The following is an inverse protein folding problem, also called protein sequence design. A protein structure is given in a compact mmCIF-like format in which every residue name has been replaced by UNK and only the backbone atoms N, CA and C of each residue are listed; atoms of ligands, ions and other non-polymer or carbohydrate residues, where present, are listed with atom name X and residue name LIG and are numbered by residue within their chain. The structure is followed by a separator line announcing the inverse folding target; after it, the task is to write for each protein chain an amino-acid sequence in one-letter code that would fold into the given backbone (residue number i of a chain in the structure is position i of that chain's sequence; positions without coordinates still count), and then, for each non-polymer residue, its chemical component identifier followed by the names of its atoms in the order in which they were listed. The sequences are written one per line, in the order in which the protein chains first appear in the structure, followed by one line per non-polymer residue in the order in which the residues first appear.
data_IF_467404433753
#
_entry.id   IF_467404433753
#
_cell.length_a   1.000
_cell.length_b   1.000
_cell.length_c   1.000
_cell.angle_alpha   90.00
_cell.angle_beta   90.00
_cell.angle_gamma   90.00
#
_symmetry.space_group_name_H-M   'P 1'
#
loop_
_entity.id
_entity.type
_entity.pdbx_description
1 polymer ?
#
# COMPACT_ATOMS: atom_id res chain seq x y z
N UNK A 1 0.77 -33.84 -22.31
CA UNK A 1 0.55 -33.34 -20.98
C UNK A 1 0.92 -31.87 -20.48
N UNK A 2 -0.47 -31.62 -19.83
CA UNK A 2 -0.32 -30.46 -19.44
C UNK A 2 0.84 -30.31 -18.53
N UNK A 3 1.35 -29.54 -18.44
CA UNK A 3 2.73 -29.15 -17.22
C UNK A 3 1.78 -28.54 -16.14
N UNK A 4 1.70 -29.08 -15.22
CA UNK A 4 0.79 -28.49 -13.62
C UNK A 4 1.78 -27.27 -13.47
N UNK A 5 1.02 -26.25 -13.19
CA UNK A 5 1.78 -25.31 -12.86
C UNK A 5 2.30 -25.50 -11.63
N UNK A 6 3.43 -24.84 -10.65
CA UNK A 6 4.02 -24.90 -10.14
C UNK A 6 2.46 -24.37 -8.34
N UNK A 7 2.00 -23.46 -8.84
CA UNK A 7 0.73 -23.20 -7.98
C UNK A 7 -0.43 -24.25 -7.99
N UNK A 8 -0.84 -24.46 -9.28
CA UNK A 8 -1.19 -25.72 -8.81
C UNK A 8 -0.94 -26.85 -8.13
N UNK A 9 0.21 -27.51 -8.48
CA UNK A 9 0.75 -28.70 -7.55
C UNK A 9 0.72 -28.28 -6.05
N UNK A 10 1.15 -27.11 -5.97
CA UNK A 10 0.68 -26.57 -4.03
C UNK A 10 -0.70 -26.42 -3.94
N UNK A 11 -1.67 -26.51 -4.67
CA UNK A 11 -3.43 -26.46 -4.14
C UNK A 11 -3.22 -28.18 -3.82
N UNK A 12 -2.66 -29.59 -5.00
CA UNK A 12 -2.99 -30.43 -5.05
C UNK A 12 -2.11 -31.02 -4.07
N UNK A 13 -0.82 -30.69 -3.35
CA UNK A 13 -0.02 -31.50 -2.17
C UNK A 13 -1.21 -30.95 -0.82
N UNK A 14 -1.67 -29.98 -0.99
CA UNK A 14 -2.25 -28.69 0.16
C UNK A 14 -3.96 -30.35 0.27
N UNK A 15 -4.70 -30.37 -0.68
CA UNK A 15 -5.98 -31.20 -0.56
C UNK A 15 -5.07 -32.13 0.07
N UNK A 16 -4.22 -32.91 -0.62
CA UNK A 16 -4.29 -34.51 -0.19
C UNK A 16 -3.62 -34.96 0.62
N UNK A 17 -2.76 -33.14 1.86
CA UNK A 17 -2.26 -33.63 3.19
C UNK A 17 -3.73 -33.21 4.14
N UNK A 18 -4.62 -32.34 3.78
CA UNK A 18 -5.92 -32.28 4.43
C UNK A 18 -6.52 -34.14 4.13
N UNK A 19 -6.40 -34.28 3.51
CA UNK A 19 -7.12 -35.85 2.97
C UNK A 19 -6.58 -36.67 4.28
N UNK A 20 -4.84 -36.89 4.54
CA UNK A 20 -4.38 -37.41 5.51
C UNK A 20 -4.44 -37.20 6.38
N UNK A 21 -4.39 -36.02 7.19
CA UNK A 21 -4.88 -35.08 8.39
C UNK A 21 -5.89 -35.65 8.85
N UNK A 22 -7.50 -35.56 7.98
CA UNK A 22 -8.17 -35.70 8.28
C UNK A 22 -8.23 -37.74 8.93
N UNK A 23 -7.82 -38.50 8.40
CA UNK A 23 -7.41 -39.94 8.47
C UNK A 23 -6.65 -40.18 9.55
N UNK A 24 -6.16 -39.07 10.34
CA UNK A 24 -5.11 -39.20 11.27
C UNK A 24 -4.77 -38.64 12.29
N UNK A 25 -4.55 -38.87 13.59
CA UNK A 25 -4.90 -37.84 15.08
C UNK A 25 -3.64 -36.92 14.76
N UNK A 26 -3.09 -36.25 13.58
CA UNK A 26 -2.62 -35.49 13.54
C UNK A 26 -2.58 -33.90 12.87
N UNK A 27 -2.84 -32.97 13.72
CA UNK A 27 -3.05 -31.51 12.83
C UNK A 27 -1.99 -31.06 11.95
N UNK A 28 -2.33 -30.91 10.74
CA UNK A 28 -2.05 -30.31 9.85
C UNK A 28 -1.94 -29.13 9.60
N UNK A 29 0.37 -28.70 9.89
CA UNK A 29 0.37 -27.28 10.11
C UNK A 29 0.31 -26.88 8.88
N UNK A 30 -0.24 -25.80 7.90
CA UNK A 30 -0.23 -25.17 6.44
C UNK A 30 0.89 -23.92 6.21
N UNK A 31 1.90 -23.75 6.30
CA UNK A 31 3.18 -23.09 5.97
C UNK A 31 2.82 -22.60 4.47
N UNK A 32 2.01 -23.16 3.52
CA UNK A 32 2.18 -23.15 2.02
C UNK A 32 1.25 -21.57 1.94
N UNK A 33 0.95 -21.01 2.65
CA UNK A 33 0.10 -19.57 2.06
C UNK A 33 0.68 -18.36 2.73
N UNK A 34 0.89 -17.88 2.04
CA UNK A 34 1.55 -16.25 2.68
C UNK A 34 0.12 -15.37 3.13
N UNK A 35 -0.86 -15.70 3.44
CA UNK A 35 -1.78 -14.82 4.23
C UNK A 35 -1.79 -14.79 5.69
N UNK A 36 -1.71 -13.53 6.04
CA UNK A 36 -1.61 -13.76 7.36
C UNK A 36 -2.88 -14.16 7.84
N UNK A 37 -3.06 -14.77 9.16
CA UNK A 37 -4.26 -15.35 9.83
C UNK A 37 -4.55 -14.12 10.90
N UNK A 38 -4.08 -12.53 10.81
CA UNK A 38 -4.50 -11.64 11.58
C UNK A 38 -4.55 -10.53 10.59
N UNK A 39 -5.64 -9.78 10.91
CA UNK A 39 -5.26 -8.25 10.08
C UNK A 39 -5.50 -7.07 11.22
N UNK A 40 -4.08 -6.26 10.91
CA UNK A 40 -3.96 -4.82 11.44
C UNK A 40 -4.99 -4.10 11.65
N UNK A 41 -6.12 -3.73 12.57
CA UNK A 41 -7.41 -2.89 12.11
C UNK A 41 -6.78 -1.43 12.62
N UNK A 42 -5.72 -1.06 13.00
CA UNK A 42 -5.11 0.44 13.67
C UNK A 42 -5.20 1.17 11.92
N UNK A 43 -4.53 0.71 11.38
CA UNK A 43 -4.06 1.10 9.95
C UNK A 43 -5.61 1.47 8.95
N UNK A 44 -6.29 -0.07 9.25
CA UNK A 44 -7.50 0.62 8.22
C UNK A 44 -7.99 1.60 8.80
N UNK A 45 -8.47 1.49 10.03
CA UNK A 45 -9.40 2.45 11.14
C UNK A 45 -8.64 3.77 10.42
N UNK A 46 -7.69 4.70 10.96
CA UNK A 46 -6.78 5.02 9.81
C UNK A 46 -7.52 5.67 8.73
N UNK A 47 -6.98 5.06 7.39
CA UNK A 47 -7.60 5.25 6.07
C UNK A 47 -9.32 5.49 5.97
N UNK A 48 -9.55 4.88 7.20
CA UNK A 48 -11.28 5.19 6.73
C UNK A 48 -11.61 6.53 7.43
N UNK A 49 -11.13 6.61 8.78
CA UNK A 49 -10.96 8.14 9.38
C UNK A 49 -10.31 9.31 8.43
N UNK A 50 -9.67 8.99 7.87
CA UNK A 50 -8.73 9.77 6.61
C UNK A 50 -9.97 9.98 5.60
N UNK A 51 -10.53 8.80 4.78
CA UNK A 51 -11.82 9.09 4.14
C UNK A 51 -13.01 9.82 4.39
N UNK A 52 -13.13 9.38 5.57
CA UNK A 52 -14.11 10.42 6.22
C UNK A 52 -14.24 11.67 6.40
N UNK A 53 -13.08 12.38 6.86
CA UNK A 53 -12.10 13.80 6.70
C UNK A 53 -12.94 14.54 5.87
N UNK A 54 -11.96 13.31 4.31
CA UNK A 54 -11.91 14.18 3.21
C UNK A 54 -13.34 14.45 2.68
N UNK A 55 -14.30 13.15 2.89
CA UNK A 55 -15.76 13.53 2.27
C UNK A 55 -16.47 15.21 2.93
N UNK A 56 -15.84 15.01 4.48
CA UNK A 56 -16.46 16.53 5.28
C UNK A 56 -15.85 17.24 4.84
N UNK A 57 -14.73 17.67 3.75
CA UNK A 57 -14.01 18.96 3.44
C UNK A 57 -14.47 19.05 1.69
N UNK A 58 -14.52 17.70 1.26
CA UNK A 58 -15.41 17.76 -0.19
C UNK A 58 -16.94 18.81 0.16
N UNK A 59 -17.64 18.37 0.85
CA UNK A 59 -19.22 18.38 1.31
C UNK A 59 -19.15 19.92 1.75
N UNK A 60 -18.11 20.64 2.75
CA UNK A 60 -17.81 21.67 3.02
C UNK A 60 -17.94 22.92 1.90
N UNK A 61 -17.05 22.37 0.85
CA UNK A 61 -16.99 23.42 -0.74
C UNK A 61 -18.24 23.52 -1.08
N UNK A 62 -19.29 22.24 -1.40
CA UNK A 62 -20.39 22.45 -1.59
C UNK A 62 -21.51 23.88 -1.73
N UNK A 63 -21.54 24.59 -1.89
CA UNK A 63 -22.94 25.91 -1.94
C UNK A 63 -24.23 25.02 -2.84
N UNK A 64 -23.75 23.93 -3.68
CA UNK A 64 -24.50 23.06 -4.45
C UNK A 64 -25.10 22.07 -4.14
N UNK A 65 -25.57 21.55 -2.52
CA UNK A 65 -25.15 19.98 -1.96
C UNK A 65 -26.48 19.78 -2.50
N UNK A 66 -27.85 20.67 -2.30
CA UNK A 66 -29.06 20.36 -2.01
C UNK A 66 -29.79 19.71 -3.77
N UNK A 67 -29.10 20.57 -4.92
CA UNK A 67 -29.75 20.23 -5.92
C UNK A 67 -28.62 19.51 -7.15
N UNK A 68 -27.59 19.00 -6.44
CA UNK A 68 -26.84 18.19 -7.55
C UNK A 68 -26.48 16.45 -6.79
N UNK A 69 -27.87 16.25 -6.19
CA UNK A 69 -27.68 14.86 -5.71
C UNK A 69 -26.56 14.11 -4.93
N UNK A 70 -26.31 14.73 -4.04
CA UNK A 70 -25.17 14.23 -3.49
C UNK A 70 -23.22 14.46 -4.27
N UNK A 71 -23.11 15.45 -5.46
CA UNK A 71 -22.08 16.08 -5.88
C UNK A 71 -21.60 16.85 -4.78
N UNK A 72 -20.16 16.77 -4.81
CA UNK A 72 -19.17 17.70 -4.01
C UNK A 72 -18.27 18.41 -4.15
N UNK A 73 -17.56 19.56 -3.72
CA UNK A 73 -16.24 20.42 -3.92
C UNK A 73 -15.52 19.35 -4.42
N UNK A 74 -14.20 19.60 -4.36
CA UNK A 74 -13.28 19.48 -4.44
C UNK A 74 -12.64 19.97 -3.10
N UNK A 75 -11.61 19.35 -2.12
CA UNK A 75 -11.21 19.46 -0.51
C UNK A 75 -10.62 21.57 -0.99
N UNK A 76 -10.67 22.45 0.21
CA UNK A 76 -9.94 23.04 0.25
C UNK A 76 -8.74 23.51 0.73
N UNK A 77 -7.55 23.88 0.63
CA UNK A 77 -6.26 23.65 0.96
C UNK A 77 -6.05 24.94 2.09
N UNK A 78 -6.69 25.75 1.72
CA UNK A 78 -6.77 26.54 3.06
C UNK A 78 -6.72 26.44 4.48
N UNK A 79 -6.58 26.35 5.34
CA UNK A 79 -6.73 26.18 6.82
C UNK A 79 -7.32 24.35 6.98
N UNK A 80 -6.98 23.89 5.76
CA UNK A 80 -6.85 22.21 6.37
C UNK A 80 -6.46 21.61 7.15
N UNK A 81 -5.22 21.71 7.57
CA UNK A 81 -4.59 20.62 8.88
C UNK A 81 -5.46 21.25 9.94
N UNK A 82 -6.01 22.66 10.37
CA UNK A 82 -6.47 23.02 11.52
C UNK A 82 -7.48 22.33 11.39
N UNK A 83 -8.54 21.92 10.42
CA UNK A 83 -9.72 21.36 10.58
C UNK A 83 -9.19 20.42 10.99
N UNK A 84 -9.23 19.50 9.81
CA UNK A 84 -8.02 18.12 10.41
C UNK A 84 -7.22 17.75 11.74
N UNK A 85 -6.95 18.53 12.21
CA UNK A 85 -6.61 18.48 13.90
C UNK A 85 -8.10 18.69 14.76
N UNK A 86 -8.40 19.19 14.38
CA UNK A 86 -9.92 19.53 14.85
C UNK A 86 -11.02 18.23 14.46
N UNK A 87 -10.66 17.72 13.53
CA UNK A 87 -11.33 16.51 13.17
C UNK A 87 -10.76 14.86 13.74
N UNK A 88 -9.66 14.90 14.00
CA UNK A 88 -8.90 14.24 14.47
C UNK A 88 -8.84 14.16 16.39
N UNK A 89 -9.15 15.62 16.93
CA UNK A 89 -10.00 15.52 18.70
C UNK A 89 -11.05 15.29 18.38
N UNK A 90 -11.68 15.08 17.35
CA UNK A 90 -13.09 14.64 18.02
C UNK A 90 -13.10 12.74 17.92
N UNK A 91 -12.13 12.25 17.13
CA UNK A 91 -11.77 10.78 17.07
C UNK A 91 -10.76 10.19 17.83
N UNK A 92 -10.73 11.14 18.70
CA UNK A 92 -9.48 10.77 20.07
C UNK A 92 -8.89 9.45 20.80
N UNK A 93 -10.31 9.01 21.02
CA UNK A 93 -10.46 7.76 21.39
C UNK A 93 -10.42 6.65 20.76
N UNK A 94 -10.13 6.98 19.35
CA UNK A 94 -9.64 6.18 17.95
C UNK A 94 -8.47 5.52 17.74
N UNK A 95 -7.51 4.45 17.91
CA UNK A 95 -6.51 4.20 17.71
C UNK A 95 -6.14 4.70 16.42
N UNK A 96 -6.94 4.75 15.41
CA UNK A 96 -6.52 4.91 13.83
C UNK A 96 -6.80 6.45 14.11
N UNK A 97 -6.78 7.24 14.68
CA UNK A 97 -7.10 8.80 15.14
C UNK A 97 -5.49 8.94 16.01
N UNK A 98 -4.86 7.94 16.36
CA UNK A 98 -3.92 8.47 16.79
C UNK A 98 -2.49 8.17 16.11
N UNK A 99 -3.02 7.07 15.50
CA UNK A 99 -1.82 6.81 14.42
C UNK A 99 -1.87 7.65 13.26
N UNK A 100 -2.68 8.45 12.87
CA UNK A 100 -2.74 9.70 11.95
C UNK A 100 -2.34 10.92 13.01
N UNK A 101 -2.43 11.31 13.84
CA UNK A 101 -2.09 12.48 14.56
C UNK A 101 -0.59 12.13 14.76
N UNK A 102 0.01 11.01 14.81
CA UNK A 102 1.35 10.66 15.37
C UNK A 102 2.19 10.88 14.02
N UNK A 103 1.71 10.43 13.01
CA UNK A 103 2.19 10.45 11.45
C UNK A 103 2.06 12.38 11.32
N UNK A 104 0.49 12.92 10.72
CA UNK A 104 0.89 14.24 10.96
C UNK A 104 2.32 14.93 11.89
N UNK A 105 2.07 14.89 13.06
CA UNK A 105 3.19 15.20 13.76
C UNK A 105 4.46 15.07 13.86
N UNK A 106 4.72 14.00 13.27
CA UNK A 106 6.50 13.55 12.32
C UNK A 106 6.78 14.30 11.25
N UNK A 107 6.00 14.00 10.48
CA UNK A 107 6.00 14.77 8.94
C UNK A 107 5.80 16.78 9.70
N UNK A 108 5.68 16.85 10.30
CA UNK A 108 5.09 18.60 10.23
C UNK A 108 6.69 19.16 10.78
N UNK A 109 6.75 18.38 12.13
CA UNK A 109 7.76 18.63 13.10
C UNK A 109 9.76 17.93 12.85
N UNK A 110 9.15 16.37 11.95
CA UNK A 110 11.02 16.16 11.90
C UNK A 110 11.03 16.82 10.48
N UNK A 111 10.29 16.33 9.48
CA UNK A 111 10.83 16.58 8.80
C UNK A 111 10.14 18.03 7.81
N UNK A 112 9.58 18.50 8.50
CA UNK A 112 9.64 20.16 8.24
C UNK A 112 8.29 20.67 6.92
N UNK A 113 7.51 19.48 7.03
CA UNK A 113 6.42 19.43 5.62
C UNK A 113 5.20 20.48 6.15
N UNK A 114 5.24 21.60 5.56
CA UNK A 114 4.27 22.39 5.72
C UNK A 114 2.27 21.34 5.91
N UNK A 115 2.11 21.54 6.89
CA UNK A 115 0.56 21.64 7.41
C UNK A 115 -0.51 21.54 6.36
N UNK A 116 -0.54 22.59 5.71
CA UNK A 116 -1.47 22.22 4.66
C UNK A 116 -1.55 21.50 3.37
N UNK A 117 -0.27 21.83 2.73
CA UNK A 117 -0.27 20.86 2.09
C UNK A 117 0.05 19.32 2.35
N UNK A 118 0.41 18.76 3.63
CA UNK A 118 0.28 17.19 3.91
C UNK A 118 -0.91 16.89 3.67
N UNK A 119 -2.02 17.51 4.44
CA UNK A 119 -3.57 17.56 4.67
C UNK A 119 -3.64 17.37 3.15
N UNK A 120 -3.96 18.34 2.64
CA UNK A 120 -4.55 18.53 1.33
C UNK A 120 -4.02 17.35 0.63
N UNK A 121 -2.49 16.69 0.48
CA UNK A 121 -2.29 15.83 -0.14
C UNK A 121 -3.35 14.73 0.38
N UNK A 122 -3.03 14.12 1.33
CA UNK A 122 -3.75 13.01 2.00
C UNK A 122 -5.63 12.81 1.27
N UNK A 123 -6.20 13.95 1.45
CA UNK A 123 -7.02 14.05 1.10
C UNK A 123 -7.90 14.18 -0.46
N UNK A 124 -7.09 14.97 -0.97
CA UNK A 124 -7.07 14.69 -2.22
C UNK A 124 -6.88 13.31 -2.55
N UNK A 125 -5.91 12.70 -2.30
CA UNK A 125 -5.33 11.10 -2.40
C UNK A 125 -6.34 10.36 -1.94
N UNK A 126 -6.96 10.43 -1.23
CA UNK A 126 -8.07 9.26 -0.49
C UNK A 126 -9.32 9.50 -1.75
N UNK A 127 -9.73 10.70 -1.77
CA UNK A 127 -11.00 10.97 -2.76
C UNK A 127 -10.84 10.11 -4.10
N UNK A 128 -9.55 10.54 -4.65
CA UNK A 128 -8.85 9.81 -5.58
C UNK A 128 -9.09 10.91 -7.28
N UNK A 129 -8.58 12.17 -6.60
CA UNK A 129 -8.73 13.51 -7.19
C UNK A 129 -7.53 13.83 -8.25
N UNK A 130 -6.58 13.17 -8.44
CA UNK A 130 -5.51 13.45 -9.32
C UNK A 130 -5.73 12.81 -10.86
N UNK A 131 -6.91 13.02 -11.39
CA UNK A 131 -6.81 12.81 -12.59
C UNK A 131 -6.83 14.23 -13.55
N UNK A 132 -6.01 14.04 -14.91
CA UNK A 132 -5.31 12.77 -15.45
C UNK A 132 -4.11 11.87 -15.32
N UNK A 133 -3.43 12.75 -14.38
CA UNK A 133 -1.73 12.06 -14.51
C UNK A 133 -1.68 11.87 -12.62
N UNK A 134 -2.35 10.68 -12.38
CA UNK A 134 -1.66 10.53 -10.86
C UNK A 134 0.09 10.36 -10.90
N UNK A 135 0.37 10.51 -9.44
CA UNK A 135 1.53 10.24 -8.74
C UNK A 135 2.12 8.72 -8.65
N UNK A 136 3.44 8.00 -9.09
CA UNK A 136 3.63 7.27 -8.95
C UNK A 136 3.24 6.67 -7.28
N UNK A 137 3.68 7.63 -6.60
CA UNK A 137 3.09 8.06 -4.90
C UNK A 137 2.85 9.15 -4.48
N UNK A 138 2.51 9.12 -3.67
CA UNK A 138 1.89 10.28 -2.71
C UNK A 138 3.35 11.06 -2.02
N UNK A 139 3.50 12.44 -2.49
CA UNK A 139 4.74 12.75 -2.11
C UNK A 139 5.32 12.30 -0.54
N UNK A 140 4.48 12.90 0.73
CA UNK A 140 5.20 12.95 1.65
C UNK A 140 4.58 11.62 2.28
N UNK A 141 3.80 10.61 1.66
CA UNK A 141 3.62 9.24 1.75
C UNK A 141 4.78 8.11 1.06
N UNK A 142 5.98 8.91 0.33
CA UNK A 142 7.34 8.29 -0.39
C UNK A 142 7.92 8.92 1.11
N UNK A 143 7.99 9.81 1.79
CA UNK A 143 9.11 10.43 2.50
C UNK A 143 9.10 9.13 3.97
N UNK A 144 7.52 8.95 4.12
CA UNK A 144 7.56 8.20 5.36
C UNK A 144 7.93 6.63 4.77
N UNK A 145 7.82 6.33 3.76
CA UNK A 145 8.03 4.81 3.15
C UNK A 145 9.79 4.74 3.33
N UNK A 146 10.44 5.82 2.74
CA UNK A 146 11.64 5.67 2.39
C UNK A 146 11.70 5.92 4.11
N UNK A 147 11.53 6.55 4.87
CA UNK A 147 12.42 6.43 5.99
C UNK A 147 12.15 4.94 6.96
N UNK A 148 10.85 4.43 6.51
CA UNK A 148 10.47 2.65 7.06
C UNK A 148 11.68 1.69 6.32
N UNK A 149 12.12 1.60 4.81
CA UNK A 149 12.53 1.42 4.51
C UNK A 149 14.14 1.45 4.26
N UNK A 150 14.96 2.72 5.22
CA UNK A 150 16.15 2.71 5.63
C UNK A 150 16.32 2.02 6.81
N UNK A 151 15.01 2.38 7.70
CA UNK A 151 15.18 1.92 9.30
C UNK A 151 15.00 0.29 9.01
N UNK A 152 13.99 -0.47 8.41
CA UNK A 152 13.57 -1.78 8.40
C UNK A 152 14.77 -2.67 7.52
N UNK A 153 15.62 -2.12 6.14
CA UNK A 153 16.32 -2.98 5.40
C UNK A 153 17.65 -2.70 5.61
N UNK A 154 17.87 -1.52 6.20
CA UNK A 154 18.87 -0.49 6.06
C UNK A 154 20.09 -0.35 7.34
N UNK A 155 19.48 -0.44 8.63
CA UNK A 155 19.81 -0.33 9.52
C UNK A 155 20.13 1.00 10.08
N UNK A 156 19.06 2.23 9.32
CA UNK A 156 19.15 3.86 8.76
C UNK A 156 20.63 3.99 8.25
N UNK A 157 21.07 2.93 7.29
CA UNK A 157 22.52 3.08 6.48
C UNK A 157 22.42 2.46 5.14
N UNK A 158 21.70 3.97 4.49
CA UNK A 158 20.85 3.18 2.99
C UNK A 158 21.91 3.17 2.39
N UNK A 159 22.62 2.36 0.92
CA UNK A 159 23.35 3.05 -0.01
C UNK A 159 23.03 3.67 -0.36
N UNK A 160 24.47 4.44 -1.04
CA UNK A 160 25.13 5.83 -1.45
C UNK A 160 24.19 5.78 -2.88
N UNK A 161 23.60 6.67 -3.34
CA UNK A 161 22.90 6.86 -4.02
C UNK A 161 21.51 7.41 -4.07
N UNK A 162 21.36 7.96 -5.21
CA UNK A 162 19.40 7.99 -5.30
C UNK A 162 18.59 6.69 -5.67
N UNK A 163 17.11 6.49 -4.96
CA UNK A 163 16.33 5.79 -5.75
C UNK A 163 15.37 6.14 -5.21
N UNK A 164 14.13 6.00 -6.36
CA UNK A 164 12.78 6.36 -6.40
C UNK A 164 12.02 5.24 -5.92
N UNK A 165 10.80 5.39 -5.18
CA UNK A 165 9.56 4.38 -4.70
C UNK A 165 8.30 4.24 -5.71
N UNK A 166 8.36 3.24 -6.16
CA UNK A 166 7.26 2.77 -7.34
C UNK A 166 5.84 2.04 -6.43
N UNK A 167 4.76 2.42 -6.18
CA UNK A 167 3.77 2.00 -5.12
C UNK A 167 2.68 0.90 -6.10
N UNK A 168 3.28 -0.37 -5.93
CA UNK A 168 2.27 -1.25 -6.34
C UNK A 168 1.08 -2.59 -5.61
N UNK A 169 0.10 -3.19 -6.52
CA UNK A 169 -0.73 -3.68 -5.84
C UNK A 169 0.07 -4.86 -5.16
N UNK A 170 1.21 -4.82 -4.83
CA UNK A 170 1.60 -6.11 -4.58
C UNK A 170 2.59 -6.78 -4.86
N UNK A 171 3.47 -8.12 -4.62
CA UNK A 171 4.81 -8.20 -4.72
C UNK A 171 4.71 -8.73 -6.62
N UNK A 172 3.53 -9.76 -6.97
CA UNK A 172 3.38 -9.95 -7.60
C UNK A 172 3.08 -9.19 -9.01
N UNK A 173 2.70 -8.27 -8.76
CA UNK A 173 2.34 -7.09 -10.08
C UNK A 173 3.89 -6.45 -10.07
N UNK A 174 4.52 -5.67 -8.96
CA UNK A 174 5.83 -5.43 -9.02
C UNK A 174 6.95 -6.44 -9.94
N UNK A 175 6.79 -7.40 -9.93
CA UNK A 175 7.23 -8.58 -10.48
C UNK A 175 7.00 -8.61 -11.80
N UNK A 176 6.03 -8.13 -12.10
CA UNK A 176 5.60 -8.15 -13.50
C UNK A 176 5.65 -6.72 -14.04
N UNK A 177 5.64 -5.58 -13.97
CA UNK A 177 6.32 -4.38 -14.14
C UNK A 177 7.52 -4.25 -14.41
N UNK A 178 8.20 -5.21 -13.68
CA UNK A 178 9.77 -5.00 -13.90
C UNK A 178 10.52 -6.12 -14.62
N UNK A 179 9.98 -7.00 -14.85
CA UNK A 179 9.86 -7.90 -15.84
C UNK A 179 9.40 -7.31 -17.43
N UNK A 180 8.61 -6.72 -17.51
CA UNK A 180 7.78 -5.90 -18.75
C UNK A 180 8.91 -4.97 -18.77
N UNK A 181 8.75 -4.14 -18.15
CA UNK A 181 9.83 -2.93 -18.46
C UNK A 181 11.53 -3.18 -19.00
N UNK A 182 11.64 -3.96 -18.33
CA UNK A 182 13.10 -5.03 -18.59
C UNK A 182 13.12 -5.55 -19.94
N UNK A 183 12.11 -5.99 -20.50
CA UNK A 183 12.02 -6.36 -21.87
C UNK A 183 12.26 -5.25 -22.73
N UNK A 184 10.71 -4.53 -22.27
CA UNK A 184 10.24 -3.16 -23.07
C UNK A 184 11.33 -1.70 -23.52
N UNK A 185 12.70 -2.37 -22.51
CA UNK A 185 13.78 -1.25 -22.67
C UNK A 185 14.95 -2.29 -23.27
N UNK A 186 14.94 -3.11 -23.43
CA UNK A 186 16.08 -4.09 -24.22
C UNK A 186 16.84 -4.75 -22.82
N UNK A 187 16.76 -4.51 -21.97
CA UNK A 187 17.32 -4.77 -20.34
C UNK A 187 17.97 -6.09 -20.46
N UNK A 188 16.73 -7.02 -20.79
CA UNK A 188 16.50 -8.29 -20.55
C UNK A 188 15.85 -8.93 -22.06
N UNK A 189 16.73 -10.02 -22.65
CA UNK A 189 15.96 -10.70 -23.89
C UNK A 189 15.89 -12.59 -24.08
N UNK A 190 14.59 -12.29 -25.13
CA UNK A 190 14.70 -14.22 -24.80
C UNK A 190 16.19 -14.74 -25.01
N UNK A 191 16.45 -15.32 -24.06
CA UNK A 191 17.80 -16.42 -23.71
C UNK A 191 18.66 -16.25 -23.04
N UNK A 192 18.35 -14.80 -22.43
CA UNK A 192 19.13 -14.84 -21.39
C UNK A 192 19.35 -15.39 -20.03
N UNK A 193 20.50 -15.32 -18.94
CA UNK A 193 20.05 -16.18 -17.99
C UNK A 193 20.02 -15.10 -16.89
N UNK A 194 19.00 -15.81 -16.02
CA UNK A 194 18.34 -15.00 -14.41
C UNK A 194 18.68 -16.34 -13.42
N UNK A 195 19.11 -15.60 -12.48
CA UNK A 195 19.83 -16.52 -11.53
C UNK A 195 18.61 -16.12 -10.33
N UNK A 196 18.28 -16.87 -9.98
CA UNK A 196 16.88 -17.29 -8.70
C UNK A 196 18.04 -18.12 -7.45
N UNK A 197 17.20 -17.69 -6.18
CA UNK A 197 17.80 -18.41 -5.27
C UNK A 197 16.27 -18.87 -4.42
N UNK A 198 16.39 -20.14 -4.28
CA UNK A 198 15.49 -20.93 -3.90
C UNK A 198 15.76 -21.80 -2.51
N UNK A 199 14.70 -22.01 -1.60
CA UNK A 199 13.42 -21.93 -2.00
C UNK A 199 13.01 -20.17 -2.41
N UNK A 200 11.78 -19.80 -2.94
CA UNK A 200 11.22 -18.63 -3.53
C UNK A 200 9.88 -18.40 -3.70
N UNK A 201 8.90 -17.80 -4.02
CA UNK A 201 7.76 -17.36 -4.26
C UNK A 201 7.60 -17.56 -5.51
N UNK A 202 6.44 -18.69 -5.56
CA UNK A 202 6.37 -18.88 -7.44
C UNK A 202 6.22 -17.79 -8.25
N UNK A 203 5.80 -16.62 -8.42
CA UNK A 203 5.77 -15.69 -9.34
C UNK A 203 7.33 -15.27 -9.56
N UNK A 204 8.08 -15.55 -8.73
CA UNK A 204 9.65 -15.23 -9.33
C UNK A 204 10.13 -16.33 -10.45
N UNK A 205 9.64 -17.57 -10.17
CA UNK A 205 10.06 -18.62 -11.18
C UNK A 205 8.65 -18.65 -12.46
N UNK A 206 7.84 -17.91 -12.33
CA UNK A 206 6.95 -18.19 -13.89
C UNK A 206 6.80 -17.03 -14.16
N UNK A 207 6.33 -15.19 -13.69
CA UNK A 207 6.38 -14.42 -14.67
C UNK A 207 7.75 -14.50 -14.91
N UNK A 208 9.33 -14.70 -15.10
CA UNK A 208 10.22 -14.13 -16.16
C UNK A 208 10.23 -15.57 -17.04
N UNK A 209 9.47 -16.58 -17.01
CA UNK A 209 9.23 -17.73 -18.35
C UNK A 209 8.18 -17.11 -19.53
#
# INVERSE_FOLDING_TARGET
MSEISPFELKNILIELADESARKSTHIMLNAGRGNPNWISTVPREAFFLLGQFALEECQRETELADEMAGAAGVPNRKRIASRFVQFLKKHAQSPGATLLKGTYEYLVTEKGVDENELVYEWAEGVIGDQYPVPDRILKYTEMLVRDYLDQELCDNRPPEGVFDLFATEGGTAAMCYIFDSLQQNFLLNKGDKIVLFAPVFTPYIEIPE
#
